data_IF_724785795479
#
_entry.id   IF_724785795479
#
_cell.length_a   1.000
_cell.length_b   1.000
_cell.length_c   1.000
_cell.angle_alpha   90.00
_cell.angle_beta   90.00
_cell.angle_gamma   90.00
#
_symmetry.space_group_name_H-M   'P 1'
#
loop_
_entity.id
_entity.type
_entity.pdbx_description
1 polymer ?
#
# COMPACT_ATOMS: atom_id res chain seq x y z
N UNK A 1 -19.98 0.44 27.53
CA UNK A 1 -20.25 1.05 26.12
C UNK A 1 -19.35 0.50 25.27
N UNK A 2 -19.41 -0.53 24.37
CA UNK A 2 -18.79 -1.28 23.02
C UNK A 2 -18.78 -0.26 22.57
N UNK A 3 -17.78 0.52 21.94
CA UNK A 3 -18.30 1.22 20.36
C UNK A 3 -17.52 0.17 19.42
N UNK A 4 -18.93 -0.69 18.80
CA UNK A 4 -18.43 -1.16 17.70
C UNK A 4 -17.59 -0.23 16.61
N UNK A 5 -16.56 -0.29 16.74
CA UNK A 5 -15.44 0.56 15.61
C UNK A 5 -15.99 -0.33 14.17
N UNK A 6 -17.04 -0.09 13.58
CA UNK A 6 -18.20 -0.38 11.97
C UNK A 6 -16.94 0.65 11.17
N UNK A 7 -15.95 -0.01 10.74
CA UNK A 7 -15.07 0.13 9.92
C UNK A 7 -15.23 -0.11 8.48
N UNK A 8 -16.30 0.34 8.04
CA UNK A 8 -16.62 0.21 6.68
C UNK A 8 -15.49 0.47 5.97
N UNK A 9 -15.06 -0.38 5.33
CA UNK A 9 -14.24 -0.53 4.06
C UNK A 9 -14.78 0.88 3.13
N UNK A 10 -14.37 1.89 3.15
CA UNK A 10 -14.95 3.63 2.57
C UNK A 10 -14.27 3.17 1.13
N UNK A 11 -14.96 2.63 0.10
CA UNK A 11 -14.99 2.91 -1.51
C UNK A 11 -13.25 2.02 -1.75
N UNK A 12 -13.48 1.09 -2.69
CA UNK A 12 -12.31 0.66 -3.99
C UNK A 12 -12.19 1.22 -4.61
N UNK A 13 -11.12 1.42 -5.42
CA UNK A 13 -10.90 2.00 -6.46
C UNK A 13 -10.23 0.90 -7.60
N UNK A 14 -10.29 1.12 -8.70
CA UNK A 14 -9.83 -0.36 -9.79
C UNK A 14 -7.98 0.78 -9.69
N UNK A 15 -7.34 0.05 -10.13
CA UNK A 15 -5.75 0.09 -9.94
C UNK A 15 -5.88 0.91 -11.19
N UNK A 16 -6.29 0.97 -12.08
CA UNK A 16 -6.02 2.03 -13.15
C UNK A 16 -6.71 3.34 -12.54
N UNK A 17 -7.65 3.39 -12.70
CA UNK A 17 -8.45 4.70 -12.17
C UNK A 17 -7.66 5.00 -10.80
N UNK A 18 -7.34 4.51 -10.13
CA UNK A 18 -6.09 4.71 -8.98
C UNK A 18 -4.99 5.81 -9.28
N UNK A 19 -3.88 5.06 -10.55
CA UNK A 19 -3.03 5.57 -11.19
C UNK A 19 -3.35 6.76 -12.45
N UNK A 20 -4.39 6.74 -12.24
CA UNK A 20 -4.89 8.46 -13.38
C UNK A 20 -5.46 9.34 -12.33
N UNK A 21 -5.32 9.29 -10.94
CA UNK A 21 -5.74 9.66 -9.93
C UNK A 21 -4.36 11.08 -8.83
N UNK A 22 -4.41 12.01 -8.47
CA UNK A 22 -3.64 12.32 -7.45
C UNK A 22 -3.54 11.67 -6.37
N UNK A 23 -4.18 10.86 -6.27
CA UNK A 23 -4.04 9.63 -4.52
C UNK A 23 -2.99 8.67 -5.60
N UNK A 24 -2.21 8.74 -6.68
CA UNK A 24 -0.80 7.69 -6.99
C UNK A 24 0.16 8.45 -6.36
N UNK A 25 0.27 9.69 -6.08
CA UNK A 25 1.63 10.07 -5.43
C UNK A 25 1.96 9.42 -4.47
N UNK A 26 0.95 8.66 -3.51
CA UNK A 26 1.02 7.74 -2.24
C UNK A 26 1.94 6.78 -2.57
N UNK A 27 2.14 5.99 -4.11
CA UNK A 27 2.83 5.26 -4.23
C UNK A 27 4.50 5.40 -4.54
N UNK A 28 4.88 6.73 -3.97
CA UNK A 28 5.82 7.76 -4.31
C UNK A 28 5.88 8.62 -3.19
N UNK A 29 5.01 8.54 -2.00
CA UNK A 29 5.34 9.46 -0.90
C UNK A 29 6.81 9.73 -0.44
N UNK A 30 7.41 10.55 0.19
CA UNK A 30 6.50 12.09 0.30
C UNK A 30 6.67 12.42 -1.30
N UNK A 31 7.18 12.54 -2.45
CA UNK A 31 7.52 12.97 -3.28
C UNK A 31 5.89 12.87 -4.75
N UNK A 32 6.30 13.55 -5.19
CA UNK A 32 4.72 13.51 -6.20
C UNK A 32 4.69 12.88 -7.23
N UNK A 33 5.87 12.21 -7.53
CA UNK A 33 6.03 11.92 -8.68
C UNK A 33 6.47 10.26 -8.62
N UNK A 34 5.59 9.48 -9.56
CA UNK A 34 5.70 8.12 -9.52
C UNK A 34 5.78 7.86 -10.75
N UNK A 35 6.92 6.64 -10.25
CA UNK A 35 7.60 6.29 -11.65
C UNK A 35 6.89 5.08 -12.52
N UNK A 36 7.17 5.12 -13.97
CA UNK A 36 6.66 3.81 -14.54
C UNK A 36 6.64 2.51 -14.33
N UNK A 37 8.12 2.21 -13.81
CA UNK A 37 8.29 0.90 -13.54
C UNK A 37 7.54 0.67 -11.61
N UNK A 38 7.22 1.19 -11.30
CA UNK A 38 6.36 1.16 -9.85
C UNK A 38 4.99 0.43 -10.02
N UNK A 39 4.54 1.36 -11.55
CA UNK A 39 2.91 0.84 -11.78
C UNK A 39 3.03 -0.40 -12.42
N UNK A 40 4.08 -0.42 -13.38
CA UNK A 40 3.94 -1.54 -13.56
C UNK A 40 4.27 -2.85 -12.73
N UNK A 41 5.32 -2.95 -11.51
CA UNK A 41 5.61 -3.71 -10.68
C UNK A 41 4.09 -3.93 -9.33
N UNK A 42 2.86 -2.86 -10.00
CA UNK A 42 1.97 -3.16 -9.01
C UNK A 42 0.86 -4.40 -10.26
N UNK A 43 1.03 -4.16 -10.99
CA UNK A 43 0.27 -5.05 -12.05
C UNK A 43 0.73 -6.10 -12.19
N UNK A 44 2.19 -6.08 -12.54
CA UNK A 44 3.04 -7.75 -12.89
C UNK A 44 2.37 -8.45 -11.21
N UNK A 45 2.27 -7.65 -10.25
CA UNK A 45 2.23 -8.46 -8.50
C UNK A 45 0.88 -9.17 -8.54
N UNK A 46 -0.17 -8.30 -9.74
CA UNK A 46 -1.82 -9.05 -9.46
C UNK A 46 -2.36 -7.84 -8.69
N UNK A 47 -1.93 -6.24 -8.92
CA UNK A 47 -3.19 -5.40 -8.18
C UNK A 47 -3.74 -5.34 -8.71
N UNK A 48 -5.36 -5.00 -8.27
CA UNK A 48 -6.71 -5.05 -8.96
C UNK A 48 -7.20 -3.47 -8.33
N UNK A 49 -7.11 -3.69 -7.19
CA UNK A 49 -8.07 -2.51 -6.58
C UNK A 49 -7.06 -1.64 -5.48
N UNK A 50 -7.28 -0.51 -5.12
CA UNK A 50 -6.60 0.12 -3.61
C UNK A 50 -7.79 0.56 -3.25
N UNK A 51 -7.62 0.59 -1.37
CA UNK A 51 -8.92 0.87 -0.50
C UNK A 51 -8.47 1.80 -0.42
N UNK A 52 -9.20 2.81 0.34
CA UNK A 52 -9.55 3.66 0.88
C UNK A 52 -9.38 3.35 2.32
N UNK A 53 -8.69 2.89 2.81
CA UNK A 53 -8.80 2.58 4.27
C UNK A 53 -7.62 2.31 5.11
N UNK A 54 -7.91 2.68 6.27
CA UNK A 54 -7.49 2.25 7.31
C UNK A 54 -7.44 3.37 8.55
N UNK A 55 -6.25 3.68 9.42
CA UNK A 55 -6.48 4.36 10.73
C UNK A 55 -5.29 5.71 10.79
N UNK A 56 -4.41 5.94 9.55
CA UNK A 56 -3.39 7.12 8.67
C UNK A 56 -4.41 7.49 7.70
N UNK A 57 -4.24 9.05 7.70
CA UNK A 57 -4.94 9.62 6.27
C UNK A 57 -3.78 11.05 5.97
N UNK A 58 -3.41 10.47 4.39
CA UNK A 58 -2.20 10.99 4.01
C UNK A 58 -2.67 11.59 2.29
N UNK A 59 -2.55 13.01 1.82
CA UNK A 59 -2.75 13.19 0.71
C UNK A 59 -4.52 12.95 0.28
N UNK A 60 -5.18 13.15 1.29
CA UNK A 60 -6.96 12.77 1.32
C UNK A 60 -7.17 11.26 1.16
N UNK A 61 -6.36 10.67 1.62
CA UNK A 61 -6.33 8.98 1.42
C UNK A 61 -6.28 8.22 2.79
N UNK A 62 -7.15 7.38 3.00
CA UNK A 62 -6.77 6.60 4.19
C UNK A 62 -5.22 5.02 4.06
N UNK A 63 -4.50 5.12 4.73
CA UNK A 63 -3.70 4.15 4.56
C UNK A 63 -3.69 2.89 6.04
N UNK A 64 -3.39 2.11 6.39
CA UNK A 64 -3.29 0.98 6.96
C UNK A 64 -2.03 1.49 8.39
N UNK A 65 -0.67 2.03 7.68
CA UNK A 65 -0.15 2.67 8.74
C UNK A 65 1.22 3.26 7.55
N UNK A 66 1.79 4.16 8.30
CA UNK A 66 3.38 4.38 7.82
C UNK A 66 4.17 3.87 8.85
N UNK A 67 5.04 3.23 7.73
CA UNK A 67 6.17 2.19 8.11
C UNK A 67 7.49 3.31 8.65
N UNK A 68 8.22 3.26 8.99
CA UNK A 68 9.63 3.98 9.13
C UNK A 68 10.04 4.30 7.53
N UNK A 69 10.13 3.21 6.40
CA UNK A 69 10.73 3.33 5.40
C UNK A 69 9.82 3.00 4.26
N UNK A 70 8.36 2.80 4.89
CA UNK A 70 7.28 2.60 3.92
C UNK A 70 5.72 3.67 3.65
N UNK A 71 4.91 3.47 3.26
CA UNK A 71 3.37 3.77 3.41
C UNK A 71 3.17 2.11 3.19
N UNK A 72 1.84 1.98 3.64
CA UNK A 72 0.97 0.89 4.13
C UNK A 72 -0.59 0.92 3.20
N UNK A 73 -0.81 0.57 2.13
CA UNK A 73 -2.40 0.53 1.72
C UNK A 73 -2.83 -0.68 2.22
N UNK A 74 -4.13 -1.03 2.09
CA UNK A 74 -5.22 -1.98 1.47
C UNK A 74 -5.32 -2.03 0.12
N UNK A 75 -5.07 -3.50 -0.33
CA UNK A 75 -4.87 -3.44 -1.71
C UNK A 75 -5.85 -4.98 -1.97
N UNK A 76 -6.60 -4.94 -3.20
CA UNK A 76 -6.91 -6.19 -3.85
C UNK A 76 -5.61 -6.51 -4.67
N UNK A 77 -5.35 -8.25 -4.66
CA UNK A 77 -3.96 -8.87 -4.76
C UNK A 77 -4.72 -10.17 -5.48
N UNK A 78 -4.32 -10.66 -6.65
CA UNK A 78 -5.05 -11.86 -6.93
C UNK A 78 -6.02 -11.94 -6.45
N UNK A 79 -7.44 -11.41 -6.36
CA UNK A 79 -8.54 -11.95 -5.77
C UNK A 79 -8.21 -11.45 -4.11
N UNK A 80 -7.50 -11.50 -3.64
CA UNK A 80 -7.68 -11.52 -2.08
C UNK A 80 -6.94 -9.91 -1.65
N UNK A 81 -7.70 -9.93 -0.46
CA UNK A 81 -7.51 -8.50 0.55
C UNK A 81 -6.02 -8.95 1.35
N UNK A 82 -4.60 -7.35 0.51
CA UNK A 82 -3.29 -7.70 0.98
C UNK A 82 -3.07 -6.24 1.32
N UNK A 83 -1.82 -6.12 2.35
CA UNK A 83 -1.16 -4.96 2.70
C UNK A 83 -0.35 -4.99 1.77
N UNK A 84 -0.28 -3.65 0.81
CA UNK A 84 0.59 -3.21 0.07
C UNK A 84 1.50 -2.13 0.65
N UNK A 85 2.93 -2.88 0.72
CA UNK A 85 3.64 -1.87 1.48
C UNK A 85 4.16 -1.10 0.31
N UNK A 86 4.06 -0.11 -0.52
CA UNK A 86 5.09 0.95 -0.90
C UNK A 86 6.40 1.53 -0.30
N UNK A 87 7.12 1.11 -0.57
CA UNK A 87 8.86 2.23 -0.52
C UNK A 87 8.62 3.63 -0.31
N UNK A 88 9.23 4.38 0.28
CA UNK A 88 8.84 5.84 0.38
C UNK A 88 10.41 6.22 -0.32
N UNK A 89 9.80 7.60 -0.73
CA UNK A 89 11.25 8.05 -2.03
C UNK A 89 12.04 8.17 -1.24
N UNK A 90 11.92 8.87 0.04
CA UNK A 90 12.86 9.13 0.84
C UNK A 90 13.50 8.35 2.47
N UNK A 91 13.19 6.76 1.56
CA UNK A 91 13.54 5.80 2.54
C UNK A 91 15.74 6.22 2.36
N UNK A 92 15.90 5.70 3.24
CA UNK A 92 17.85 5.77 2.96
C UNK A 92 17.90 4.05 2.62
N UNK A 93 17.40 3.43 2.27
CA UNK A 93 17.24 1.49 1.89
C UNK A 93 16.71 1.54 1.13
N UNK A 94 17.22 1.09 -0.75
CA UNK A 94 16.80 0.73 -1.74
C UNK A 94 15.85 -0.01 -2.09
N UNK A 95 15.73 -1.63 -1.11
CA UNK A 95 14.38 -2.38 -1.50
C UNK A 95 13.89 -2.58 -0.22
N UNK A 96 13.42 -3.51 0.20
CA UNK A 96 12.47 -4.05 1.24
C UNK A 96 12.52 -5.80 1.18
N UNK A 97 13.56 -6.12 0.30
CA UNK A 97 14.36 -7.18 0.10
C UNK A 97 14.83 -8.50 1.67
N UNK A 98 14.93 -7.35 2.59
CA UNK A 98 15.84 -8.06 4.11
C UNK A 98 14.59 -7.93 4.78
N UNK A 99 13.82 -7.20 4.55
CA UNK A 99 12.29 -7.32 5.32
C UNK A 99 11.73 -8.40 4.50
N UNK A 100 11.31 -8.95 3.30
CA UNK A 100 10.68 -10.16 3.09
C UNK A 100 11.42 -11.32 3.26
N UNK A 101 12.94 -11.26 3.38
CA UNK A 101 13.55 -12.64 3.59
C UNK A 101 13.04 -12.79 5.07
N UNK A 102 13.16 -11.59 6.31
CA UNK A 102 13.05 -11.99 7.70
C UNK A 102 11.82 -12.69 8.10
N UNK A 103 10.54 -11.86 7.15
CA UNK A 103 9.07 -12.18 6.84
C UNK A 103 9.00 -13.52 6.50
N UNK A 104 9.62 -14.22 5.65
CA UNK A 104 9.36 -15.76 5.36
C UNK A 104 10.01 -16.36 6.32
N UNK A 105 11.03 -16.32 6.93
CA UNK A 105 11.77 -17.05 8.20
C UNK A 105 11.10 -17.15 8.64
N UNK A 106 10.52 -15.88 9.56
CA UNK A 106 9.68 -16.20 11.01
C UNK A 106 8.39 -16.79 10.37
N UNK A 107 7.55 -16.87 9.30
CA UNK A 107 6.60 -17.33 8.96
C UNK A 107 6.84 -19.17 8.75
N UNK A 108 8.01 -19.86 8.51
CA UNK A 108 8.60 -20.52 8.05
C UNK A 108 8.55 -21.93 8.87
N UNK A 109 8.15 -21.51 10.38
CA UNK A 109 7.62 -22.07 11.48
C UNK A 109 6.22 -22.10 11.82
N UNK A 110 5.34 -20.98 11.30
CA UNK A 110 3.74 -21.50 11.26
C UNK A 110 2.92 -22.77 10.97
#
# INVERSE_FOLDING_TARGET
MNGSVQTSIQKSVALADFLQSPARSLLAYPQSELDFARSQELTALGVTAIFDYGLQCRRNWRCLGLGYFGLVLLVECQGNLAALKARRSDATRDSFEQEAAMLRLANSHQ
#
